data_IF_881957903405
#
_entry.id   IF_881957903405
#
_cell.length_a   1.000
_cell.length_b   1.000
_cell.length_c   1.000
_cell.angle_alpha   90.00
_cell.angle_beta   90.00
_cell.angle_gamma   90.00
#
_symmetry.space_group_name_H-M   'P 1'
#
loop_
_entity.id
_entity.type
_entity.pdbx_description
1 polymer ?
#
# COMPACT_ATOMS: atom_id res chain seq x y z
N UNK A 1 -3.59 -27.17 29.57
CA UNK A 1 -2.93 -26.02 28.82
C UNK A 1 -3.09 -26.14 27.07
N UNK A 2 -2.95 -27.31 26.49
CA UNK A 2 -3.11 -28.35 25.37
C UNK A 2 -5.02 -27.48 24.84
N UNK A 3 -5.72 -28.31 25.40
CA UNK A 3 -7.31 -28.28 25.33
C UNK A 3 -7.86 -26.80 25.51
N UNK A 4 -7.29 -26.18 26.12
CA UNK A 4 -7.51 -24.57 26.28
C UNK A 4 -6.86 -23.81 24.76
N UNK A 5 -5.45 -24.01 24.79
CA UNK A 5 -5.35 -23.24 23.40
C UNK A 5 -5.39 -23.43 22.10
N UNK A 6 -5.66 -24.98 21.58
CA UNK A 6 -6.76 -25.69 20.87
C UNK A 6 -8.11 -25.07 20.40
N UNK A 7 -8.83 -24.15 21.58
CA UNK A 7 -10.06 -23.56 21.95
C UNK A 7 -9.52 -21.87 22.24
N UNK A 8 -8.77 -21.71 21.88
CA UNK A 8 -8.49 -19.96 22.22
C UNK A 8 -10.34 -19.03 22.05
N UNK A 9 -10.15 -19.58 20.93
CA UNK A 9 -10.93 -18.10 20.22
C UNK A 9 -12.35 -18.48 20.92
N UNK A 10 -12.74 -19.23 21.51
CA UNK A 10 -14.19 -19.66 22.25
C UNK A 10 -14.19 -18.78 23.07
N UNK A 11 -13.09 -18.32 23.79
CA UNK A 11 -12.88 -17.27 25.00
C UNK A 11 -12.95 -15.46 24.26
N UNK A 12 -12.83 -15.22 22.97
CA UNK A 12 -12.93 -13.92 22.63
C UNK A 12 -14.72 -13.45 22.47
N UNK A 13 -15.94 -14.29 22.68
CA UNK A 13 -16.83 -13.91 22.83
C UNK A 13 -17.03 -13.64 24.56
N UNK A 14 -16.02 -13.94 25.08
CA UNK A 14 -16.24 -13.21 26.68
C UNK A 14 -15.64 -12.40 26.40
N UNK A 15 -14.44 -12.11 26.22
CA UNK A 15 -13.49 -11.08 26.58
C UNK A 15 -14.47 -9.63 25.71
N UNK A 16 -14.56 -9.71 24.90
CA UNK A 16 -15.42 -8.92 23.99
C UNK A 16 -17.17 -8.39 25.08
N UNK A 17 -17.57 -9.65 25.56
CA UNK A 17 -18.75 -8.85 26.66
C UNK A 17 -17.46 -7.88 27.72
N UNK A 18 -16.95 -8.15 27.99
CA UNK A 18 -15.79 -7.85 28.77
C UNK A 18 -15.74 -6.24 28.50
N UNK A 19 -15.97 -5.92 27.50
CA UNK A 19 -15.55 -4.53 26.69
C UNK A 19 -16.94 -4.06 26.41
N UNK A 20 -18.02 -4.82 26.52
CA UNK A 20 -19.37 -4.14 26.24
C UNK A 20 -19.85 -3.78 27.80
N UNK A 21 -19.59 -4.89 28.81
CA UNK A 21 -19.63 -4.08 30.12
C UNK A 21 -19.14 -3.33 30.37
N UNK A 22 -17.47 -2.82 29.79
CA UNK A 22 -17.10 -1.78 30.21
C UNK A 22 -17.75 -0.48 29.41
N UNK A 23 -18.20 -0.89 28.40
CA UNK A 23 -19.07 0.33 27.39
C UNK A 23 -20.37 1.04 28.40
N UNK A 24 -20.71 -0.09 28.80
CA UNK A 24 -22.18 -0.09 29.43
C UNK A 24 -22.04 0.73 30.88
N UNK A 25 -21.21 0.26 31.35
CA UNK A 25 -21.44 0.95 33.06
C UNK A 25 -20.09 2.15 33.18
N UNK A 26 -19.16 2.21 32.01
CA UNK A 26 -18.91 3.84 32.05
C UNK A 26 -19.53 4.73 31.42
N UNK A 27 -18.85 6.26 31.69
CA UNK A 27 -19.28 7.16 30.98
C UNK A 27 -18.04 7.44 30.57
N UNK A 28 -17.70 7.44 28.68
CA UNK A 28 -16.60 7.76 28.09
C UNK A 28 -16.47 9.20 26.83
N UNK A 29 -15.73 9.49 26.74
CA UNK A 29 -15.51 10.21 25.14
C UNK A 29 -15.25 9.57 24.18
N UNK A 30 -15.63 10.13 23.32
CA UNK A 30 -16.18 9.65 21.77
C UNK A 30 -14.53 8.40 21.42
N UNK A 31 -13.33 9.15 22.00
CA UNK A 31 -12.06 8.40 21.77
C UNK A 31 -11.96 7.09 22.52
N UNK A 32 -12.67 7.01 23.78
CA UNK A 32 -12.47 5.70 24.61
C UNK A 32 -13.30 4.73 24.10
N UNK A 33 -15.01 5.46 23.71
CA UNK A 33 -15.68 4.63 23.21
C UNK A 33 -15.42 4.04 21.76
N UNK A 34 -14.99 4.52 20.83
CA UNK A 34 -14.44 3.91 19.53
C UNK A 34 -13.20 3.11 20.21
N UNK A 35 -12.30 2.93 21.02
CA UNK A 35 -11.27 1.94 21.08
C UNK A 35 -11.63 0.93 22.02
N UNK A 36 -12.83 0.84 22.81
CA UNK A 36 -13.76 -0.34 23.53
C UNK A 36 -14.79 -0.64 22.70
N UNK A 37 -15.17 -0.42 21.44
CA UNK A 37 -16.23 -0.59 20.68
C UNK A 37 -15.31 -1.35 19.53
N UNK A 38 -13.72 -0.96 19.21
CA UNK A 38 -13.20 -1.39 18.22
C UNK A 38 -12.39 -2.62 18.88
N UNK A 39 -12.10 -3.02 20.21
CA UNK A 39 -11.57 -3.87 21.00
C UNK A 39 -12.52 -4.59 20.86
N UNK A 40 -13.86 -4.44 21.11
CA UNK A 40 -14.93 -5.65 21.38
C UNK A 40 -14.66 -6.37 20.21
N UNK A 41 -14.76 -5.66 18.90
CA UNK A 41 -14.68 -6.06 17.67
C UNK A 41 -13.52 -6.77 17.20
N UNK A 42 -12.55 -6.50 17.38
CA UNK A 42 -11.20 -7.86 17.26
C UNK A 42 -11.43 -8.71 18.24
N UNK A 43 -12.04 -9.20 19.21
CA UNK A 43 -12.41 -10.71 20.11
C UNK A 43 -13.57 -10.78 19.63
N UNK A 44 -14.51 -10.30 18.66
CA UNK A 44 -15.33 -10.92 17.86
C UNK A 44 -14.54 -11.42 15.96
N UNK A 45 -14.09 -11.12 15.64
CA UNK A 45 -13.41 -11.00 14.06
C UNK A 45 -12.57 -12.39 14.92
N UNK A 46 -11.86 -12.55 15.86
CA UNK A 46 -10.95 -13.44 15.89
C UNK A 46 -12.10 -14.90 16.23
N UNK A 47 -13.14 -14.91 16.61
CA UNK A 47 -13.88 -15.86 17.08
C UNK A 47 -14.67 -15.95 15.48
N UNK A 48 -14.81 -15.11 14.37
CA UNK A 48 -15.28 -14.90 13.50
C UNK A 48 -14.14 -15.98 12.53
N UNK A 49 -12.89 -15.48 12.65
CA UNK A 49 -11.89 -16.33 11.33
C UNK A 49 -11.80 -17.65 11.93
N UNK A 50 -11.77 -18.12 13.48
CA UNK A 50 -11.47 -19.29 14.05
C UNK A 50 -12.41 -20.09 14.33
N UNK A 51 -13.67 -19.84 14.88
CA UNK A 51 -14.85 -20.14 15.42
C UNK A 51 -16.30 -20.16 14.66
N UNK A 52 -16.72 -19.50 14.34
CA UNK A 52 -17.94 -19.38 13.34
C UNK A 52 -18.23 -18.17 12.26
N UNK A 53 -18.11 -18.68 11.25
CA UNK A 53 -18.01 -19.70 10.50
C UNK A 53 -16.86 -20.44 10.62
N UNK A 54 -15.77 -19.89 10.91
CA UNK A 54 -14.18 -20.12 11.27
C UNK A 54 -13.82 -20.59 9.94
N UNK A 55 -12.38 -21.21 9.82
CA UNK A 55 -11.74 -21.52 8.57
C UNK A 55 -10.63 -20.64 8.13
N UNK A 56 -10.38 -19.71 8.50
CA UNK A 56 -10.06 -18.24 8.54
C UNK A 56 -7.93 -19.18 8.32
N UNK A 57 -7.58 -20.02 9.21
CA UNK A 57 -6.12 -20.78 9.05
C UNK A 57 -6.21 -21.15 7.64
N UNK A 58 -6.77 -22.16 7.43
CA UNK A 58 -6.59 -22.71 5.89
C UNK A 58 -6.85 -21.92 4.96
N UNK A 59 -7.50 -20.70 4.86
CA UNK A 59 -7.39 -19.90 4.07
C UNK A 59 -5.54 -19.01 3.80
N UNK A 60 -5.61 -18.49 4.99
CA UNK A 60 -4.71 -17.63 5.51
C UNK A 60 -3.34 -19.04 4.67
N UNK A 61 -2.84 -19.72 5.33
CA UNK A 61 -2.00 -20.83 4.99
C UNK A 61 -2.06 -20.74 2.87
N UNK A 62 -3.41 -21.17 2.45
CA UNK A 62 -3.58 -20.73 1.35
C UNK A 62 -3.49 -19.41 0.78
N UNK A 63 -3.70 -18.50 1.35
CA UNK A 63 -3.90 -17.26 0.30
C UNK A 63 -2.71 -16.33 0.57
N UNK A 64 -2.25 -16.45 2.14
CA UNK A 64 -0.99 -15.21 2.33
C UNK A 64 0.16 -16.40 2.19
N UNK A 65 0.08 -16.88 2.88
CA UNK A 65 1.51 -17.77 2.89
C UNK A 65 2.24 -19.15 1.74
N UNK A 66 1.14 -19.10 0.81
CA UNK A 66 1.29 -19.86 -0.85
C UNK A 66 1.86 -21.10 -0.28
N UNK A 67 1.03 -21.46 0.49
CA UNK A 67 1.39 -23.10 0.99
C UNK A 67 0.60 -23.83 0.46
N UNK A 68 0.89 -25.50 -0.44
CA UNK A 68 -0.41 -26.49 -0.29
C UNK A 68 0.32 -27.30 0.78
N UNK A 69 0.87 -27.65 1.68
CA UNK A 69 1.21 -28.46 2.39
C UNK A 69 -0.23 -28.47 2.98
N UNK A 70 -0.68 -30.17 2.81
CA UNK A 70 -1.90 -30.61 3.42
C UNK A 70 -1.83 -31.23 5.22
N UNK A 71 -0.57 -31.11 5.06
CA UNK A 71 -0.48 -31.66 6.57
C UNK A 71 0.06 -30.76 7.50
N UNK A 72 -1.24 -30.27 8.01
CA UNK A 72 -1.24 -29.07 9.20
C UNK A 72 0.33 -29.23 10.42
N UNK A 73 0.51 -30.41 10.70
CA UNK A 73 1.84 -30.58 11.43
C UNK A 73 2.74 -30.10 11.34
N UNK A 74 3.15 -29.64 9.55
CA UNK A 74 4.03 -28.95 9.01
C UNK A 74 4.43 -27.51 8.77
N UNK A 75 2.76 -27.37 9.34
CA UNK A 75 2.48 -25.30 8.53
C UNK A 75 3.41 -24.98 9.95
N UNK A 76 3.68 -23.78 9.43
CA UNK A 76 4.72 -22.70 10.44
C UNK A 76 3.48 -21.44 11.09
N UNK A 77 1.91 -22.33 10.84
CA UNK A 77 1.29 -21.74 11.90
C UNK A 77 0.03 -22.90 12.21
N UNK A 78 -0.26 -22.48 13.83
CA UNK A 78 -1.21 -23.52 14.60
C UNK A 78 -1.40 -22.68 15.50
N UNK A 79 -2.33 -23.70 16.49
CA UNK A 79 -3.24 -23.26 17.89
C UNK A 79 -2.11 -22.10 18.39
N UNK A 80 -1.41 -22.29 18.68
CA UNK A 80 -0.22 -21.89 19.42
C UNK A 80 0.02 -20.56 19.19
N UNK A 81 0.93 -20.55 17.39
CA UNK A 81 1.23 -19.13 16.97
C UNK A 81 0.13 -18.08 16.65
N UNK A 82 -0.74 -19.11 16.53
CA UNK A 82 -2.22 -18.17 15.89
C UNK A 82 -2.70 -17.48 17.37
N UNK A 83 -2.73 -18.01 18.57
CA UNK A 83 -3.66 -17.52 19.96
C UNK A 83 -2.06 -16.13 20.35
N UNK A 84 -0.91 -16.72 20.17
CA UNK A 84 0.34 -15.54 20.26
C UNK A 84 0.17 -14.42 19.61
N UNK A 85 -0.16 -14.51 18.38
CA UNK A 85 -0.20 -13.81 17.30
C UNK A 85 -1.31 -12.65 17.30
N UNK A 86 -2.31 -13.65 17.52
CA UNK A 86 -3.60 -12.60 17.52
C UNK A 86 -4.05 -11.82 19.00
N UNK A 87 -3.39 -12.42 20.56
CA UNK A 87 -3.71 -11.80 21.38
C UNK A 87 -2.43 -10.89 21.78
N UNK A 88 -1.03 -11.39 20.84
CA UNK A 88 -0.23 -10.38 20.88
C UNK A 88 -0.86 -8.74 20.20
N UNK A 89 -1.49 -9.03 18.91
CA UNK A 89 -2.34 -7.30 18.58
C UNK A 89 -3.33 -7.34 19.15
N UNK A 90 -3.82 -7.88 19.67
CA UNK A 90 -5.05 -7.45 20.50
C UNK A 90 -4.64 -6.50 21.67
N UNK A 91 -3.82 -7.08 22.45
CA UNK A 91 -3.30 -6.24 23.37
C UNK A 91 -2.34 -5.18 23.24
N UNK A 92 -1.51 -5.29 22.02
CA UNK A 92 -0.64 -4.18 22.08
C UNK A 92 -1.68 -2.73 21.06
N UNK A 93 -2.13 -3.56 20.30
CA UNK A 93 -2.78 -2.71 19.20
C UNK A 93 -3.96 -1.90 19.67
N UNK A 94 -4.88 -2.95 20.59
CA UNK A 94 -6.16 -2.74 20.27
C UNK A 94 -6.32 -2.00 21.97
N UNK A 95 -5.78 -3.26 23.31
CA UNK A 95 -6.00 -3.00 24.62
C UNK A 95 -5.30 -1.85 25.00
N UNK A 96 -3.99 -1.54 24.89
CA UNK A 96 -3.01 -0.50 25.13
C UNK A 96 -3.10 0.86 24.94
N UNK A 97 -4.34 1.70 23.70
CA UNK A 97 -4.50 2.34 23.52
C UNK A 97 -6.04 2.93 24.70
N UNK A 98 -6.77 1.90 25.00
CA UNK A 98 -7.87 2.38 25.90
C UNK A 98 -7.21 2.98 27.31
N UNK A 99 -5.87 2.25 27.63
CA UNK A 99 -4.92 2.72 29.04
C UNK A 99 -4.43 3.89 28.55
N UNK A 100 -3.92 4.68 27.36
CA UNK A 100 -3.18 5.45 27.08
C UNK A 100 -3.91 6.66 25.65
N UNK A 101 -4.91 6.86 25.97
CA UNK A 101 -5.94 7.44 24.62
C UNK A 101 -5.66 8.87 24.54
N UNK A 102 -4.51 9.07 25.42
CA UNK A 102 -3.81 10.65 24.90
C UNK A 102 -2.37 10.35 24.22
N UNK A 103 -1.64 8.94 23.60
CA UNK A 103 -1.01 9.10 23.16
C UNK A 103 -1.72 8.97 21.17
N UNK A 104 -1.79 9.94 20.57
CA UNK A 104 -1.74 10.23 19.38
C UNK A 104 -2.34 8.87 18.31
N UNK A 105 -0.98 8.56 17.62
CA UNK A 105 -0.64 8.11 16.84
C UNK A 105 -1.23 6.15 17.07
N UNK A 106 -1.29 5.92 18.82
CA UNK A 106 -1.76 5.01 19.38
C UNK A 106 -3.44 4.58 18.79
N UNK A 107 -3.78 5.59 19.49
CA UNK A 107 -5.42 5.49 18.65
C UNK A 107 -5.53 5.93 17.17
N UNK A 108 -4.86 6.25 16.93
CA UNK A 108 -4.97 6.36 15.04
C UNK A 108 -4.80 5.15 14.31
N UNK A 109 -4.00 4.25 15.12
CA UNK A 109 -3.46 3.32 14.81
C UNK A 109 -4.58 2.04 14.43
N UNK A 110 -5.62 2.01 15.99
CA UNK A 110 -6.79 1.32 16.06
C UNK A 110 -7.70 1.60 14.57
N UNK A 111 -7.79 2.48 14.47
CA UNK A 111 -8.75 3.49 13.41
C UNK A 111 -8.26 2.91 12.22
N UNK A 112 -6.91 3.24 11.64
CA UNK A 112 -6.52 2.91 10.24
C UNK A 112 -6.63 1.20 9.90
N UNK A 113 -6.30 0.68 10.91
CA UNK A 113 -5.79 -0.82 10.76
C UNK A 113 -7.51 -1.55 10.26
N UNK A 114 -8.46 -0.50 10.87
CA UNK A 114 -9.92 -1.35 10.42
C UNK A 114 -9.77 -1.13 8.68
N UNK A 115 -9.01 -0.29 8.42
CA UNK A 115 -9.23 -0.22 6.56
C UNK A 115 -8.13 -1.31 5.97
N UNK A 116 -7.21 -1.28 6.66
CA UNK A 116 -6.23 -2.62 6.63
C UNK A 116 -7.25 -4.16 5.93
N UNK A 117 -7.69 -4.22 7.51
CA UNK A 117 -8.90 -5.84 7.10
C UNK A 117 -9.52 -5.59 6.50
N UNK A 118 -10.35 -3.96 6.04
CA UNK A 118 -11.14 -4.18 5.27
C UNK A 118 -10.14 -4.76 3.89
N UNK A 119 -9.19 -4.18 3.18
CA UNK A 119 -8.93 -4.28 2.20
C UNK A 119 -8.12 -5.86 2.10
N UNK A 120 -7.69 -6.25 3.19
CA UNK A 120 -7.65 -7.76 3.30
C UNK A 120 -9.10 -8.97 3.11
N UNK A 121 -10.26 -8.63 3.80
CA UNK A 121 -11.13 -8.99 3.73
C UNK A 121 -12.28 -9.53 2.54
N UNK A 122 -12.08 -7.84 2.21
CA UNK A 122 -13.29 -7.52 0.95
C UNK A 122 -12.52 -7.47 -0.15
N UNK A 123 -11.47 -7.29 -0.79
CA UNK A 123 -10.69 -7.37 -1.70
C UNK A 123 -9.60 -8.34 -1.93
N UNK A 124 -8.74 -8.89 -1.06
CA UNK A 124 -7.64 -9.63 -1.30
C UNK A 124 -8.04 -10.91 -0.84
N UNK A 125 -8.77 -11.81 0.31
CA UNK A 125 -9.15 -13.18 0.23
C UNK A 125 -10.15 -13.03 -0.55
N UNK A 126 -11.45 -12.30 -0.96
CA UNK A 126 -12.20 -12.49 -1.59
C UNK A 126 -12.32 -12.94 -3.09
N UNK A 127 -10.98 -11.81 -3.75
CA UNK A 127 -10.76 -12.06 -4.96
C UNK A 127 -9.78 -13.23 -4.99
N UNK A 128 -9.12 -13.44 -4.12
CA UNK A 128 -8.43 -15.17 -4.50
C UNK A 128 -9.24 -16.68 -4.08
N UNK A 129 -10.56 -16.29 -3.35
CA UNK A 129 -11.14 -16.95 -3.43
C UNK A 129 -12.42 -17.70 -4.62
N UNK A 130 -12.60 -15.80 -5.06
CA UNK A 130 -13.80 -15.96 -6.01
C UNK A 130 -14.69 -16.09 -4.92
N UNK A 131 -15.07 -15.77 -4.05
CA UNK A 131 -16.25 -16.03 -2.97
C UNK A 131 -16.62 -13.98 -2.99
N UNK A 132 -17.69 -14.06 -2.40
CA UNK A 132 -18.43 -12.88 -1.71
C UNK A 132 -18.07 -12.65 -0.62
N UNK A 133 -18.01 -13.64 0.34
CA UNK A 133 -17.57 -13.86 1.97
C UNK A 133 -16.51 -14.51 2.34
N UNK A 134 -16.01 -14.38 3.49
CA UNK A 134 -14.93 -15.33 4.26
C UNK A 134 -14.74 -14.50 5.46
N UNK A 135 -14.24 -15.48 6.64
CA UNK A 135 -14.38 -15.05 8.04
C UNK A 135 -13.31 -13.93 8.09
N UNK A 136 -14.14 -13.38 8.73
CA UNK A 136 -13.25 -11.64 9.49
C UNK A 136 -14.45 -10.40 8.45
N UNK A 137 -14.60 -11.03 7.70
CA UNK A 137 -15.32 -9.99 6.60
C UNK A 137 -17.08 -9.09 7.43
N UNK A 138 -17.63 -9.62 8.01
CA UNK A 138 -18.70 -9.69 8.97
C UNK A 138 -18.26 -8.40 9.63
N UNK A 139 -17.73 -8.89 10.77
CA UNK A 139 -17.01 -7.85 11.94
C UNK A 139 -16.18 -6.56 11.37
N UNK A 140 -15.41 -6.52 10.40
CA UNK A 140 -15.10 -5.61 9.36
C UNK A 140 -16.07 -4.79 9.02
N UNK A 141 -17.02 -5.28 8.11
CA UNK A 141 -17.93 -4.01 7.57
C UNK A 141 -19.00 -3.71 8.57
N UNK A 142 -19.41 -4.56 10.13
CA UNK A 142 -20.00 -4.11 10.66
C UNK A 142 -19.71 -3.11 11.93
N UNK A 143 -18.55 -3.92 12.52
CA UNK A 143 -17.99 -3.24 13.19
C UNK A 143 -17.01 -1.97 13.16
N UNK A 144 -15.52 -2.83 12.74
CA UNK A 144 -14.43 -1.85 12.68
C UNK A 144 -14.37 -0.74 11.95
N UNK A 145 -15.08 -1.03 10.16
CA UNK A 145 -14.98 0.31 9.53
C UNK A 145 -15.80 1.48 9.78
N UNK A 146 -17.24 0.40 10.59
CA UNK A 146 -18.00 1.83 10.53
C UNK A 146 -17.60 2.72 11.99
N UNK A 147 -17.05 2.11 12.95
CA UNK A 147 -16.40 2.66 14.32
C UNK A 147 -15.60 3.43 14.14
N UNK A 148 -14.55 3.07 12.64
CA UNK A 148 -13.39 4.11 12.77
C UNK A 148 -13.61 5.13 11.63
N UNK A 149 -14.84 4.99 10.97
CA UNK A 149 -15.36 6.02 9.81
C UNK A 149 -15.94 7.40 11.28
N UNK A 150 -16.82 6.41 11.66
CA UNK A 150 -17.33 7.55 12.75
C UNK A 150 -16.39 8.21 13.59
N UNK A 151 -15.53 7.94 14.25
CA UNK A 151 -14.45 8.20 14.85
C UNK A 151 -13.72 9.67 14.17
N UNK A 152 -13.15 8.96 12.90
CA UNK A 152 -12.27 9.97 11.87
C UNK A 152 -13.11 10.83 11.83
N UNK A 153 -14.67 10.86 11.43
CA UNK A 153 -15.43 11.86 10.65
C UNK A 153 -15.47 12.85 11.98
N UNK A 154 -15.50 12.52 12.90
CA UNK A 154 -15.11 13.89 13.89
C UNK A 154 -14.01 14.49 14.63
N UNK A 155 -12.78 13.62 14.67
CA UNK A 155 -11.57 14.05 14.91
C UNK A 155 -10.23 13.58 14.86
N UNK A 156 -10.63 13.42 13.76
CA UNK A 156 -9.32 13.10 12.43
C UNK A 156 -8.33 14.40 12.13
N UNK A 157 -9.09 15.58 12.83
CA UNK A 157 -8.22 17.35 12.73
C UNK A 157 -7.21 17.13 14.35
N UNK A 158 -7.63 16.17 15.08
CA UNK A 158 -6.48 16.32 16.25
C UNK A 158 -5.26 15.42 16.19
N UNK A 159 -4.83 14.68 14.79
CA UNK A 159 -3.77 14.25 14.65
C UNK A 159 -2.83 14.80 13.69
N UNK A 160 -1.64 14.94 14.07
CA UNK A 160 -0.27 15.28 13.36
C UNK A 160 0.09 14.21 11.69
N UNK A 161 0.70 14.82 10.90
CA UNK A 161 1.51 13.99 10.16
C UNK A 161 2.08 12.82 10.59
N UNK A 162 2.81 13.26 11.84
CA UNK A 162 3.73 12.20 12.30
C UNK A 162 2.84 11.56 13.24
N UNK A 163 1.48 11.75 13.56
CA UNK A 163 1.15 10.50 14.33
C UNK A 163 0.29 9.76 13.17
N UNK A 164 0.05 9.79 11.99
CA UNK A 164 -0.03 9.29 10.81
C UNK A 164 0.68 8.43 10.19
N UNK A 165 2.14 8.86 10.44
CA UNK A 165 3.49 7.92 9.99
C UNK A 165 4.06 7.07 11.37
N UNK A 166 3.71 7.50 12.40
CA UNK A 166 3.89 7.09 13.52
C UNK A 166 2.69 5.48 13.89
N UNK A 167 1.45 5.88 13.22
CA UNK A 167 0.31 4.70 13.47
C UNK A 167 0.65 3.71 12.34
N UNK A 168 1.51 3.94 10.97
CA UNK A 168 1.62 3.12 10.26
C UNK A 168 2.54 2.63 10.62
N UNK A 169 3.75 2.79 10.92
CA UNK A 169 5.04 1.59 11.59
C UNK A 169 4.44 1.23 12.38
N UNK A 170 3.44 1.84 13.75
CA UNK A 170 2.94 0.85 14.72
C UNK A 170 2.22 -0.79 14.56
N UNK A 171 1.58 -0.14 13.46
CA UNK A 171 1.02 -1.54 13.45
C UNK A 171 1.73 -2.24 12.35
N UNK A 172 2.76 -2.07 11.37
CA UNK A 172 3.86 -2.79 10.63
C UNK A 172 4.47 -3.64 11.62
N UNK A 173 5.09 -3.05 12.37
CA UNK A 173 5.97 -3.34 13.35
C UNK A 173 4.89 -4.65 14.35
N UNK A 174 3.88 -4.25 14.99
CA UNK A 174 3.19 -5.56 15.36
C UNK A 174 2.32 -6.39 14.53
N UNK A 175 2.46 -5.97 13.52
CA UNK A 175 1.70 -7.19 12.47
C UNK A 175 3.00 -7.87 12.26
N UNK A 176 4.49 -8.07 12.20
CA UNK A 176 5.48 -8.52 11.79
C UNK A 176 5.91 -9.22 13.16
N UNK A 177 5.69 -8.72 14.79
CA UNK A 177 5.77 -9.25 15.76
C UNK A 177 4.76 -10.28 15.38
N UNK A 178 3.52 -10.03 15.65
CA UNK A 178 2.27 -10.86 15.68
C UNK A 178 2.55 -12.69 14.85
N UNK A 179 2.67 -11.97 13.81
CA UNK A 179 2.91 -13.36 12.49
C UNK A 179 3.71 -13.58 11.84
N UNK A 180 5.00 -12.88 11.64
CA UNK A 180 5.96 -12.73 10.96
C UNK A 180 7.80 -12.68 11.78
N UNK A 181 7.51 -12.79 12.89
CA UNK A 181 8.63 -13.30 13.42
C UNK A 181 8.86 -14.41 13.94
N UNK A 182 10.32 -14.27 14.45
CA UNK A 182 11.27 -15.78 14.83
C UNK A 182 10.26 -16.39 16.06
N UNK A 183 9.99 -15.84 17.01
CA UNK A 183 9.03 -16.26 18.13
C UNK A 183 7.82 -16.96 17.41
N UNK A 184 6.90 -16.22 16.62
CA UNK A 184 6.02 -16.51 16.18
C UNK A 184 6.11 -18.06 15.06
N UNK A 185 7.27 -17.95 14.46
CA UNK A 185 8.01 -19.48 13.76
C UNK A 185 8.56 -20.08 14.59
N UNK A 186 8.50 -19.90 15.95
CA UNK A 186 9.38 -20.96 16.94
C UNK A 186 8.11 -21.75 17.07
N UNK A 187 7.19 -20.85 17.98
CA UNK A 187 5.49 -21.63 18.16
C UNK A 187 4.54 -22.24 17.29
N UNK A 188 4.91 -22.13 16.12
CA UNK A 188 4.49 -23.06 14.80
C UNK A 188 4.80 -23.86 14.54
N UNK A 189 6.01 -24.42 15.18
CA UNK A 189 6.64 -25.58 14.72
C UNK A 189 5.99 -26.77 16.03
N UNK A 190 5.61 -26.58 16.89
CA UNK A 190 4.99 -27.47 17.56
C UNK A 190 3.97 -27.91 17.15
N UNK A 191 4.27 -29.28 16.64
CA UNK A 191 2.99 -30.11 15.76
C UNK A 191 2.00 -30.44 17.21
N UNK A 192 1.96 -30.43 18.18
CA UNK A 192 1.08 -31.13 19.07
C UNK A 192 0.03 -29.77 18.84
N UNK A 193 0.27 -28.49 18.97
CA UNK A 193 -0.93 -27.75 18.56
C UNK A 193 -1.41 -27.36 17.42
N UNK A 194 -1.25 -28.52 16.18
CA UNK A 194 -1.88 -28.33 14.88
C UNK A 194 -3.41 -27.98 14.91
N UNK A 195 -3.66 -27.69 13.57
CA UNK A 195 -5.00 -27.40 13.46
C UNK A 195 -5.66 -29.08 13.09
N UNK A 196 -7.01 -29.30 13.68
CA UNK A 196 -7.57 -30.61 14.04
C UNK A 196 -8.73 -30.67 12.59
N UNK A 197 -8.95 -31.67 11.82
CA UNK A 197 -10.05 -31.77 10.97
C UNK A 197 -11.83 -30.92 11.18
N UNK A 198 -11.56 -30.66 12.44
CA UNK A 198 -13.13 -29.79 12.74
C UNK A 198 -12.78 -28.40 12.06
N UNK A 199 -11.12 -28.20 12.35
CA UNK A 199 -10.59 -26.43 11.87
C UNK A 199 -10.71 -26.84 10.73
N UNK A 200 -9.81 -27.43 9.86
CA UNK A 200 -10.21 -27.35 8.68
C UNK A 200 -11.69 -28.01 7.44
N UNK A 201 -12.27 -28.55 8.49
CA UNK A 201 -14.05 -28.58 7.82
C UNK A 201 -14.48 -27.11 7.35
N UNK A 202 -14.08 -26.16 8.65
CA UNK A 202 -14.91 -24.83 8.53
C UNK A 202 -14.48 -24.09 7.30
N UNK A 203 -13.18 -24.33 6.18
CA UNK A 203 -12.77 -23.84 5.67
C UNK A 203 -12.86 -24.54 3.73
N UNK A 204 -13.78 -25.65 4.07
CA UNK A 204 -14.65 -26.31 2.90
C UNK A 204 -15.43 -25.45 1.85
N UNK A 205 -16.28 -24.64 2.81
CA UNK A 205 -17.41 -23.88 2.05
C UNK A 205 -16.54 -22.87 1.01
N UNK A 206 -15.16 -22.22 1.46
CA UNK A 206 -14.79 -21.22 1.13
C UNK A 206 -13.81 -21.87 -0.18
N UNK A 207 -13.06 -23.24 0.16
CA UNK A 207 -11.84 -23.29 -0.71
C UNK A 207 -12.94 -24.27 -2.38
N UNK A 208 -13.96 -24.55 -2.56
CA UNK A 208 -14.60 -25.14 -3.20
C UNK A 208 -13.42 -25.21 -4.58
N UNK A 209 -12.99 -23.93 -5.17
CA UNK A 209 -12.79 -23.37 -6.42
C UNK A 209 -10.87 -23.28 -6.25
N UNK A 210 -10.35 -23.43 -5.13
CA UNK A 210 -8.90 -22.94 -4.64
C UNK A 210 -7.72 -23.79 -5.27
N UNK A 211 -8.27 -25.24 -5.27
CA UNK A 211 -7.12 -25.88 -6.07
C UNK A 211 -6.46 -25.51 -7.00
N UNK A 212 -6.86 -25.28 -7.83
CA UNK A 212 -6.76 -24.87 -9.40
C UNK A 212 -5.78 -23.32 -9.40
N UNK A 213 -6.14 -22.77 -8.40
CA UNK A 213 -5.52 -21.43 -8.17
C UNK A 213 -4.48 -20.64 -8.15
N UNK A 214 -3.69 -21.37 -6.92
CA UNK A 214 -2.37 -20.87 -5.77
C UNK A 214 -1.51 -21.12 -6.27
N UNK A 215 -1.10 -21.91 -7.01
CA UNK A 215 0.19 -22.08 -8.15
C UNK A 215 0.55 -20.83 -8.97
N UNK A 216 -0.70 -19.83 -9.43
CA UNK A 216 -1.32 -19.13 -10.47
C UNK A 216 -0.82 -18.16 -9.43
N UNK A 217 -1.90 -18.03 -7.81
CA UNK A 217 -2.13 -16.61 -7.46
C UNK A 217 -1.17 -15.49 -7.21
N UNK A 218 -0.03 -16.13 -6.36
CA UNK A 218 1.10 -15.52 -5.75
C UNK A 218 1.93 -15.15 -6.72
N UNK A 219 2.05 -15.79 -7.68
CA UNK A 219 2.98 -15.16 -8.59
C UNK A 219 1.95 -14.16 -10.06
N UNK A 220 0.97 -14.69 -10.08
CA UNK A 220 -0.08 -13.27 -10.34
C UNK A 220 -0.13 -12.26 -9.99
N UNK A 221 -0.49 -12.31 -8.52
CA UNK A 221 -0.22 -10.43 -7.63
C UNK A 221 0.86 -9.94 -8.32
N UNK A 222 2.05 -10.21 -7.94
CA UNK A 222 3.33 -9.84 -8.28
C UNK A 222 3.79 -9.46 -9.53
N UNK A 223 2.96 -10.92 -10.38
CA UNK A 223 3.19 -10.27 -11.46
C UNK A 223 2.18 -8.88 -11.79
N UNK A 224 1.07 -9.13 -11.69
CA UNK A 224 -0.30 -8.31 -12.09
C UNK A 224 0.33 -6.77 -11.46
N UNK A 225 0.88 -6.55 -10.39
CA UNK A 225 1.59 -4.98 -9.83
C UNK A 225 2.70 -4.89 -10.68
N UNK A 226 3.35 -5.80 -11.29
CA UNK A 226 4.57 -5.28 -12.19
C UNK A 226 4.32 -5.29 -13.32
N UNK A 227 2.96 -6.09 -13.74
CA UNK A 227 2.73 -5.26 -14.91
C UNK A 227 1.87 -4.28 -15.07
N UNK A 228 1.32 -3.89 -14.15
CA UNK A 228 0.20 -2.79 -13.83
C UNK A 228 0.03 -1.54 -12.86
N UNK A 229 0.95 -1.82 -12.03
CA UNK A 229 1.18 -0.47 -10.85
C UNK A 229 0.32 0.18 -11.10
N UNK A 230 0.93 1.28 -12.37
CA UNK A 230 -0.18 2.52 -12.93
C UNK A 230 -0.86 2.76 -12.80
N UNK A 231 -2.05 1.46 -12.72
CA UNK A 231 -3.47 1.22 -12.18
C UNK A 231 -3.78 1.47 -11.19
N UNK A 232 -2.71 1.04 -9.76
CA UNK A 232 -2.61 0.54 -8.50
C UNK A 232 -2.35 2.41 -8.19
N UNK A 233 -1.71 2.97 -8.63
CA UNK A 233 -1.36 4.56 -8.80
C UNK A 233 -2.65 5.68 -9.11
N UNK A 234 -3.30 4.87 -10.14
CA UNK A 234 -4.60 5.86 -10.24
C UNK A 234 -5.26 5.78 -9.11
N UNK A 235 -5.62 4.41 -9.00
CA UNK A 235 -6.56 3.81 -7.84
C UNK A 235 -5.96 4.91 -6.39
N UNK A 236 -4.62 4.89 -6.52
CA UNK A 236 -3.90 5.53 -5.08
C UNK A 236 -4.55 7.10 -5.55
N UNK A 237 -4.13 7.92 -6.44
CA UNK A 237 -4.74 9.22 -7.11
C UNK A 237 -6.36 9.28 -6.43
N UNK A 238 -7.06 8.74 -7.09
CA UNK A 238 -8.39 8.54 -6.58
C UNK A 238 -8.45 8.62 -4.95
N UNK A 239 -8.25 7.62 -4.00
CA UNK A 239 -8.10 7.74 -2.70
C UNK A 239 -7.57 9.47 -2.42
N UNK A 240 -6.42 9.50 -2.42
CA UNK A 240 -6.00 10.79 -2.24
C UNK A 240 -6.91 12.22 -2.65
N UNK A 241 -7.55 12.07 -3.76
CA UNK A 241 -8.49 13.43 -4.40
C UNK A 241 -9.77 13.03 -3.32
N UNK A 242 -10.24 12.01 -2.87
CA UNK A 242 -11.59 12.02 -2.18
C UNK A 242 -10.70 12.16 -1.00
N UNK A 243 -9.62 11.90 -0.43
CA UNK A 243 -9.62 11.97 1.12
C UNK A 243 -9.26 13.73 1.50
N UNK A 244 -8.73 14.32 0.17
CA UNK A 244 -8.40 15.95 0.08
C UNK A 244 -10.22 16.05 -0.07
N UNK A 245 -10.97 15.99 -0.53
CA UNK A 245 -12.19 16.38 -0.51
C UNK A 245 -13.23 16.32 0.41
N UNK A 246 -12.48 15.37 1.47
CA UNK A 246 -13.84 15.03 1.95
C UNK A 246 -12.92 15.08 3.52
N UNK A 247 -12.03 15.38 3.94
CA UNK A 247 -11.35 15.73 5.22
C UNK A 247 -10.96 17.60 5.07
N UNK A 248 -10.63 18.04 4.00
CA UNK A 248 -10.36 19.23 3.31
C UNK A 248 -9.26 20.11 4.42
N UNK A 249 -7.86 19.47 4.82
CA UNK A 249 -6.79 19.82 6.04
C UNK A 249 -6.30 21.16 5.99
N UNK A 250 -6.56 21.63 7.30
CA UNK A 250 -6.02 23.16 6.84
C UNK A 250 -4.72 23.35 6.91
N UNK A 251 -4.06 22.87 5.59
CA UNK A 251 -2.78 23.10 5.28
C UNK A 251 -2.23 24.20 4.92
N UNK A 252 -1.25 24.37 4.85
CA UNK A 252 -0.42 25.47 4.36
C UNK A 252 0.15 25.55 3.21
N UNK A 253 0.00 26.57 2.08
CA UNK A 253 -0.16 26.32 0.48
C UNK A 253 0.59 25.46 0.02
N UNK A 254 2.04 25.56 0.65
CA UNK A 254 3.46 24.41 0.10
C UNK A 254 3.30 22.93 0.32
N UNK A 255 1.98 22.53 1.62
CA UNK A 255 2.02 21.07 1.89
C UNK A 255 0.96 20.85 0.85
N UNK A 256 0.01 21.59 0.78
CA UNK A 256 -0.98 21.68 -0.73
C UNK A 256 -0.26 21.18 -2.29
N UNK A 257 0.51 22.10 -2.14
CA UNK A 257 1.17 21.84 -3.60
C UNK A 257 2.16 20.98 -3.59
N UNK A 258 2.93 19.81 -2.34
CA UNK A 258 3.55 18.41 -2.31
C UNK A 258 2.53 18.05 -2.44
N UNK A 259 1.54 17.61 -1.96
CA UNK A 259 0.47 16.74 -1.93
C UNK A 259 0.06 16.82 -3.66
N UNK A 260 -0.53 18.17 -4.12
CA UNK A 260 -0.66 17.98 -5.80
C UNK A 260 0.23 17.47 -6.61
N UNK A 261 1.69 17.66 -5.77
CA UNK A 261 2.40 17.13 -6.72
C UNK A 261 2.79 15.68 -6.83
N UNK A 262 2.00 15.37 -5.89
CA UNK A 262 2.34 13.96 -5.79
C UNK A 262 1.22 13.08 -6.47
N UNK A 263 0.07 13.60 -6.51
CA UNK A 263 -0.99 13.32 -7.19
C UNK A 263 -0.66 13.71 -8.85
N UNK A 264 0.18 14.55 -9.00
CA UNK A 264 0.43 14.89 -10.71
C UNK A 264 1.52 13.82 -11.07
N UNK A 265 2.32 13.43 -10.10
CA UNK A 265 3.17 12.25 -10.42
C UNK A 265 2.43 10.73 -10.91
N UNK A 266 1.12 10.62 -10.04
CA UNK A 266 0.48 9.33 -10.39
C UNK A 266 -0.70 9.76 -11.36
N UNK A 267 -1.16 10.71 -11.76
CA UNK A 267 -1.50 10.82 -12.95
C UNK A 267 -0.41 10.93 -13.92
N UNK A 268 0.79 11.01 -13.85
CA UNK A 268 1.80 11.18 -15.22
C UNK A 268 2.34 9.71 -15.34
N UNK A 269 2.16 9.03 -14.53
CA UNK A 269 2.70 7.56 -14.90
C UNK A 269 0.96 6.50 -15.41
N UNK A 270 0.11 7.41 -14.75
CA UNK A 270 -0.46 6.68 -15.69
C UNK A 270 -1.09 6.69 -16.99
N UNK A 271 -0.51 8.53 -17.51
CA UNK A 271 -0.49 9.19 -19.10
C UNK A 271 0.32 8.02 -19.75
N UNK A 272 1.80 7.62 -18.83
CA UNK A 272 2.41 7.07 -19.40
C UNK A 272 2.23 5.62 -20.22
N UNK A 273 1.93 4.99 -18.84
CA UNK A 273 1.56 3.64 -18.90
C UNK A 273 0.07 3.16 -19.61
N UNK A 274 -0.76 3.68 -18.92
CA UNK A 274 -2.29 3.43 -19.40
C UNK A 274 -2.96 4.11 -20.26
N UNK A 275 -2.76 5.12 -20.49
CA UNK A 275 -3.91 5.73 -21.18
C UNK A 275 -3.11 7.65 -21.60
N UNK A 276 -2.78 7.89 -22.65
CA UNK A 276 -2.68 6.85 -24.08
C UNK A 276 -1.78 5.51 -23.54
N UNK A 277 -0.91 5.77 -23.12
CA UNK A 277 0.54 4.59 -22.77
C UNK A 277 0.87 4.51 -23.87
N UNK A 278 2.28 3.46 -23.87
CA UNK A 278 3.28 2.93 -24.11
C UNK A 278 5.06 3.92 -24.28
N UNK A 279 4.73 4.54 -23.12
CA UNK A 279 5.94 4.85 -22.09
C UNK A 279 7.22 3.40 -22.37
N UNK A 280 6.86 2.35 -21.78
CA UNK A 280 7.75 1.42 -21.61
C UNK A 280 9.33 1.32 -22.60
N UNK A 281 9.38 1.15 -23.90
CA UNK A 281 9.92 0.81 -24.94
C UNK A 281 10.58 2.31 -24.84
N UNK A 282 10.18 3.41 -24.44
CA UNK A 282 10.97 4.72 -24.80
C UNK A 282 12.23 4.84 -24.07
N UNK A 283 12.63 4.16 -22.83
CA UNK A 283 13.32 4.44 -22.23
C UNK A 283 14.75 3.70 -22.69
N UNK A 284 14.75 2.17 -23.45
CA UNK A 284 15.12 1.36 -23.93
C UNK A 284 15.71 2.23 -25.28
N UNK A 285 14.56 2.67 -26.30
CA UNK A 285 14.71 3.46 -27.07
C UNK A 285 15.70 5.09 -27.14
N UNK A 286 15.11 5.66 -26.28
CA UNK A 286 15.76 7.06 -26.57
C UNK A 286 16.92 6.92 -25.61
N UNK A 287 16.66 6.89 -24.24
CA UNK A 287 17.48 6.83 -23.38
C UNK A 287 18.81 6.31 -23.24
N UNK A 288 18.70 4.99 -24.27
CA UNK A 288 19.61 3.77 -24.00
C UNK A 288 19.97 3.31 -25.70
N UNK A 289 19.19 3.92 -26.48
CA UNK A 289 19.69 4.24 -27.79
C UNK A 289 19.35 2.40 -28.61
N UNK A 290 18.37 1.60 -28.12
CA UNK A 290 18.44 0.04 -28.01
C UNK A 290 17.26 -0.26 -28.89
N UNK A 291 17.59 -0.57 -29.86
CA UNK A 291 16.58 -0.60 -31.34
C UNK A 291 16.35 -2.26 -31.68
N UNK A 292 16.77 -3.17 -30.98
CA UNK A 292 16.15 -4.50 -31.04
C UNK A 292 15.93 -4.82 -30.17
N UNK A 293 15.78 -4.84 -28.57
CA UNK A 293 15.79 -5.32 -27.51
C UNK A 293 14.57 -4.85 -27.07
N UNK A 294 14.23 -3.53 -27.44
CA UNK A 294 13.06 -2.62 -27.30
C UNK A 294 12.69 -2.42 -25.97
N UNK A 295 11.83 -4.15 -25.87
CA UNK A 295 10.78 -4.72 -25.19
C UNK A 295 11.49 -5.55 -23.86
N UNK A 296 12.38 -5.20 -23.71
CA UNK A 296 13.38 -5.58 -22.00
C UNK A 296 14.63 -5.69 -22.27
N UNK A 297 15.28 -4.53 -23.06
CA UNK A 297 16.83 -4.37 -22.45
C UNK A 297 16.66 -2.94 -23.33
N UNK A 298 17.70 -2.15 -22.03
CA UNK A 298 18.42 -2.87 -20.40
C UNK A 298 17.19 -2.35 -19.68
N UNK A 299 16.36 -1.46 -19.57
CA UNK A 299 14.92 -1.20 -19.10
C UNK A 299 14.04 -2.43 -19.61
N UNK A 300 13.45 -3.23 -18.18
CA UNK A 300 12.47 -4.50 -18.45
C UNK A 300 10.96 -3.94 -17.40
N UNK A 301 9.98 -4.77 -17.64
CA UNK A 301 8.81 -4.72 -16.71
C UNK A 301 9.26 -4.42 -15.34
N UNK A 302 10.35 -5.21 -14.99
CA UNK A 302 10.52 -5.09 -13.30
C UNK A 302 11.40 -3.65 -12.70
N UNK A 303 12.23 -3.48 -13.57
CA UNK A 303 12.69 -2.51 -13.21
C UNK A 303 11.92 -1.07 -13.77
N UNK A 304 11.37 -0.85 -14.54
CA UNK A 304 10.24 0.09 -14.88
C UNK A 304 9.46 0.46 -13.68
N UNK A 305 9.10 -0.71 -13.25
CA UNK A 305 7.92 -0.53 -12.09
C UNK A 305 8.94 -0.38 -10.96
N UNK A 306 9.75 -0.58 -10.51
CA UNK A 306 10.57 0.10 -9.84
C UNK A 306 11.15 1.64 -9.89
N UNK A 307 11.66 2.17 -10.85
CA UNK A 307 11.56 3.38 -11.28
C UNK A 307 10.56 4.07 -10.33
N UNK A 308 9.40 3.72 -11.41
CA UNK A 308 8.21 4.80 -10.62
C UNK A 308 7.66 4.82 -9.30
N UNK A 309 7.96 3.01 -8.49
CA UNK A 309 7.29 3.01 -6.86
C UNK A 309 8.44 3.88 -6.43
N UNK A 310 9.59 3.38 -6.16
CA UNK A 310 10.74 3.93 -5.20
C UNK A 310 10.51 6.05 -5.82
N UNK A 311 10.04 5.89 -6.48
CA UNK A 311 9.98 7.75 -6.25
C UNK A 311 8.35 7.98 -5.64
N UNK A 312 7.59 7.36 -5.38
CA UNK A 312 5.91 7.42 -4.75
C UNK A 312 6.98 7.45 -3.25
N UNK A 313 7.91 6.97 -2.85
CA UNK A 313 8.40 6.91 -1.29
C UNK A 313 9.15 8.26 -0.99
N UNK A 314 9.64 8.96 -1.71
CA UNK A 314 10.11 10.38 -1.50
C UNK A 314 9.39 11.43 -1.74
N UNK A 315 8.49 11.16 -2.68
CA UNK A 315 6.93 12.26 -2.83
C UNK A 315 6.17 12.38 -1.21
N UNK A 316 5.53 10.83 -0.90
CA UNK A 316 5.07 10.57 0.21
C UNK A 316 6.25 10.98 1.13
N UNK A 317 7.13 10.85 1.24
CA UNK A 317 8.10 11.21 2.45
C UNK A 317 8.44 12.79 2.44
N UNK A 318 7.91 13.93 1.52
CA UNK A 318 7.74 15.38 1.25
C UNK A 318 6.54 15.92 2.14
N UNK A 319 5.06 15.18 1.53
CA UNK A 319 4.23 15.08 2.31
C UNK A 319 4.00 15.00 3.41
N UNK A 320 4.63 14.25 4.30
CA UNK A 320 4.61 13.65 5.64
C UNK A 320 5.73 14.64 6.48
N UNK A 321 6.48 15.05 5.81
CA UNK A 321 7.83 16.05 6.31
C UNK A 321 7.98 17.40 5.60
N UNK A 322 6.37 17.89 5.51
CA UNK A 322 6.54 19.66 4.65
C UNK A 322 7.43 20.66 4.97
N UNK A 323 7.74 20.63 5.96
CA UNK A 323 9.23 21.61 6.74
C UNK A 323 10.36 21.25 6.78
N UNK A 324 10.67 19.96 5.98
CA UNK A 324 11.63 19.31 5.44
C UNK A 324 11.67 20.74 4.05
N UNK A 325 12.31 21.73 3.85
CA UNK A 325 11.95 22.30 2.53
C UNK A 325 13.00 21.70 1.68
N UNK A 326 14.26 21.71 2.09
CA UNK A 326 15.22 20.70 0.43
C UNK A 326 14.34 19.52 0.53
N UNK A 327 13.77 18.82 0.89
CA UNK A 327 12.93 17.44 0.38
C UNK A 327 12.09 17.95 -0.27
N UNK A 328 11.31 19.00 -0.18
CA UNK A 328 9.96 19.56 -1.02
C UNK A 328 10.77 20.11 -2.13
N UNK A 329 11.52 20.32 -2.22
CA UNK A 329 12.73 21.21 -3.30
C UNK A 329 12.94 19.79 -4.53
N UNK A 330 13.41 18.74 -3.35
CA UNK A 330 14.24 17.84 -4.46
C UNK A 330 12.99 17.13 -5.16
N UNK A 331 11.69 16.93 -4.91
CA UNK A 331 11.06 16.07 -5.55
C UNK A 331 10.54 17.32 -6.24
N UNK A 332 10.13 18.40 -6.00
CA UNK A 332 9.92 19.22 -7.33
C UNK A 332 10.88 19.82 -8.04
N UNK A 333 12.11 19.57 -8.08
CA UNK A 333 13.13 19.67 -9.37
C UNK A 333 12.83 18.25 -9.98
N UNK A 334 12.85 17.14 -9.18
CA UNK A 334 12.48 15.57 -10.04
C UNK A 334 11.57 16.04 -11.02
N UNK A 335 10.30 16.26 -10.59
CA UNK A 335 9.24 16.73 -11.58
C UNK A 335 9.75 17.77 -12.38
N UNK A 336 10.48 19.31 -12.22
CA UNK A 336 11.14 19.70 -13.40
C UNK A 336 11.40 19.43 -14.45
N UNK A 337 12.19 18.28 -14.07
CA UNK A 337 13.35 17.64 -15.01
C UNK A 337 12.25 16.72 -16.02
N UNK A 338 11.28 16.18 -15.93
CA UNK A 338 10.62 15.68 -16.91
C UNK A 338 10.48 16.35 -17.80
N UNK A 339 10.24 17.98 -17.67
CA UNK A 339 10.01 18.37 -19.00
C UNK A 339 11.25 18.59 -19.63
N UNK A 340 12.37 18.40 -19.12
CA UNK A 340 13.73 18.23 -20.33
C UNK A 340 13.61 16.60 -21.04
N UNK A 341 12.94 15.31 -20.27
CA UNK A 341 12.82 14.22 -21.01
C UNK A 341 11.38 14.37 -21.53
N UNK A 342 10.25 14.52 -21.30
CA UNK A 342 9.45 14.63 -22.17
C UNK A 342 8.76 16.02 -23.07
N UNK A 343 9.21 16.89 -22.70
CA UNK A 343 8.98 18.34 -23.64
C UNK A 343 9.93 18.15 -24.91
N UNK A 344 11.34 17.74 -24.53
CA UNK A 344 12.72 17.74 -25.88
C UNK A 344 12.93 16.83 -25.83
N UNK A 345 14.26 16.07 -24.95
CA UNK A 345 14.64 14.56 -25.77
C UNK A 345 13.66 13.26 -26.54
N UNK A 346 12.79 13.28 -25.86
CA UNK A 346 11.80 12.36 -26.10
C UNK A 346 11.12 12.96 -27.68
N UNK A 347 10.83 14.01 -27.37
CA UNK A 347 10.28 14.53 -28.61
C UNK A 347 10.79 14.78 -29.93
N UNK A 348 12.14 15.48 -29.68
CA UNK A 348 13.50 15.05 -30.56
C UNK A 348 13.90 14.16 -31.23
N UNK A 349 14.09 13.37 -30.67
CA UNK A 349 14.49 11.81 -31.07
C UNK A 349 13.64 11.03 -31.49
N UNK A 350 12.50 10.94 -31.15
CA UNK A 350 11.43 10.30 -31.67
C UNK A 350 10.32 10.82 -33.10
N UNK A 351 11.06 12.47 -33.16
CA UNK A 351 10.26 13.18 -34.10
C UNK A 351 8.89 13.23 -34.00
N UNK A 352 8.43 13.62 -32.87
CA UNK A 352 7.00 13.49 -32.55
C UNK A 352 6.57 15.15 -31.87
N UNK A 353 5.11 15.01 -32.33
CA UNK A 353 4.72 16.20 -31.02
C UNK A 353 4.18 16.17 -29.83
N UNK A 354 3.60 15.02 -29.25
CA UNK A 354 3.73 14.45 -28.40
C UNK A 354 4.35 12.78 -27.77
N UNK A 355 4.48 12.67 -26.49
CA UNK A 355 4.73 11.61 -26.23
C UNK A 355 3.76 11.61 -24.86
N UNK A 356 3.82 9.97 -24.20
CA UNK A 356 3.12 9.64 -23.04
C UNK A 356 3.94 9.93 -22.02
N UNK A 357 3.24 11.05 -21.28
CA UNK A 357 3.81 11.66 -20.13
C UNK A 357 3.96 12.80 -19.97
N UNK A 358 3.75 13.87 -21.40
CA UNK A 358 4.15 14.92 -22.11
C UNK A 358 2.83 15.95 -21.14
N UNK A 359 1.68 15.37 -21.49
CA UNK A 359 0.28 16.80 -20.85
C UNK A 359 0.56 16.47 -19.38
N UNK A 360 0.81 15.68 -18.55
CA UNK A 360 0.94 15.92 -17.13
C UNK A 360 1.62 16.40 -16.84
N UNK A 361 3.00 16.73 -17.71
CA UNK A 361 3.84 17.59 -17.48
C UNK A 361 4.24 18.80 -17.74
N UNK A 362 3.18 19.36 -18.69
CA UNK A 362 3.01 20.49 -18.92
C UNK A 362 1.83 21.48 -17.67
N UNK A 363 0.88 20.45 -17.76
CA UNK A 363 -0.12 20.80 -17.24
C UNK A 363 -0.28 20.83 -15.54
N UNK A 364 0.54 20.05 -15.14
CA UNK A 364 0.44 19.50 -13.70
C UNK A 364 2.06 19.66 -13.16
N UNK A 365 2.51 18.77 -13.12
CA UNK A 365 4.07 18.90 -12.69
C UNK A 365 4.75 20.03 -13.00
N UNK A 366 5.08 20.89 -13.97
CA UNK A 366 5.53 22.18 -14.25
C UNK A 366 4.62 22.68 -13.73
N UNK A 367 3.40 23.10 -13.77
CA UNK A 367 2.87 24.40 -13.12
C UNK A 367 2.66 24.26 -11.50
N UNK A 368 2.50 22.98 -10.96
CA UNK A 368 2.56 22.83 -9.39
C UNK A 368 4.03 22.98 -8.97
N UNK A 369 4.93 22.56 -9.23
CA UNK A 369 6.53 23.09 -9.58
C UNK A 369 7.20 24.61 -9.52
N UNK A 370 6.58 25.36 -10.40
CA UNK A 370 6.58 26.70 -10.36
C UNK A 370 6.11 27.53 -9.29
N UNK A 371 4.82 26.97 -9.25
CA UNK A 371 3.78 27.15 -7.63
C UNK A 371 4.41 27.46 -6.28
N UNK A 372 5.62 26.06 -5.92
CA UNK A 372 5.71 25.83 -5.09
C UNK A 372 7.15 26.13 -4.88
N UNK A 373 7.89 26.43 -5.30
CA UNK A 373 9.18 27.62 -5.63
C UNK A 373 9.11 29.17 -5.82
N UNK A 374 8.01 29.65 -6.06
CA UNK A 374 7.33 31.16 -6.00
C UNK A 374 7.10 31.06 -5.13
N UNK A 375 6.22 30.10 -4.10
CA UNK A 375 5.58 30.45 -2.91
C UNK A 375 6.21 30.37 -1.66
N UNK A 376 7.34 29.27 -2.29
CA UNK A 376 8.47 29.31 -0.82
C UNK A 376 9.77 30.14 -0.89
N UNK A 377 9.73 30.91 -2.11
CA UNK A 377 10.57 32.24 -2.41
C UNK A 377 9.74 33.93 -1.87
N UNK A 378 8.25 33.68 -2.20
CA UNK A 378 7.63 34.72 -1.50
C UNK A 378 7.54 34.90 -0.23
N UNK A 379 7.43 33.96 0.66
CA UNK A 379 7.47 33.95 1.97
C UNK A 379 8.94 33.39 2.44
N UNK A 380 9.86 33.69 1.89
CA UNK A 380 11.20 33.95 2.45
C UNK A 380 11.96 33.07 3.20
N UNK A 381 11.27 31.81 3.04
CA UNK A 381 11.46 30.63 4.00
C UNK A 381 12.73 29.57 3.46
N UNK A 382 13.13 29.62 2.19
CA UNK A 382 14.10 29.42 2.19
C UNK A 382 15.44 29.46 2.07
N UNK A 383 16.03 28.69 2.29
CA UNK A 383 17.65 28.81 2.51
C UNK A 383 18.99 28.59 1.64
N UNK A 384 19.95 28.71 1.64
CA UNK A 384 20.48 28.50 0.49
C UNK A 384 21.03 26.82 0.80
N UNK A 385 21.28 26.37 2.21
CA UNK A 385 21.22 25.30 2.60
C UNK A 385 19.70 24.30 1.89
N UNK A 386 18.80 24.83 1.68
CA UNK A 386 17.58 24.00 0.91
C UNK A 386 17.89 23.87 -0.40
N UNK A 387 18.23 24.65 -1.29
CA UNK A 387 18.11 24.98 -2.25
C UNK A 387 19.99 23.85 -2.56
N UNK A 388 20.43 23.72 -1.87
CA UNK A 388 21.66 22.54 -2.15
C UNK A 388 21.39 21.48 -2.16
N UNK A 389 20.57 21.23 -0.78
CA UNK A 389 20.14 19.94 -0.41
C UNK A 389 18.83 19.71 -1.17
N UNK A 390 18.00 20.20 -1.73
CA UNK A 390 17.22 19.92 -2.94
C UNK A 390 17.37 18.97 -3.95
N UNK A 391 18.80 20.39 -4.66
CA UNK A 391 19.91 19.46 -5.75
C UNK A 391 20.56 18.08 -5.48
N UNK A 392 20.80 18.23 -4.48
CA UNK A 392 21.54 16.96 -4.10
C UNK A 392 20.11 15.82 -3.98
N UNK A 393 19.33 15.89 -3.22
CA UNK A 393 17.97 14.72 -3.49
C UNK A 393 17.45 14.82 -4.60
N UNK A 394 17.24 16.09 -5.53
CA UNK A 394 17.58 15.21 -7.17
C UNK A 394 18.32 14.29 -7.42
N UNK A 395 19.18 14.85 -7.16
CA UNK A 395 20.76 13.18 -7.63
C UNK A 395 20.14 11.90 -7.14
N UNK A 396 19.53 12.13 -5.65
CA UNK A 396 19.52 10.62 -4.85
C UNK A 396 18.84 10.43 -5.78
N UNK A 397 17.34 11.00 -6.10
CA UNK A 397 16.44 10.30 -6.38
C UNK A 397 16.70 9.62 -8.21
N UNK A 398 17.68 10.24 -9.06
CA UNK A 398 17.80 9.83 -9.98
C UNK A 398 18.55 8.49 -10.08
N UNK A 399 19.45 8.77 -9.41
CA UNK A 399 20.32 7.73 -8.82
C UNK A 399 19.89 6.51 -8.33
N UNK A 400 18.62 6.72 -7.38
CA UNK A 400 18.57 5.60 -6.50
C UNK A 400 16.97 5.11 -7.30
N UNK A 401 15.84 5.73 -8.22
CA UNK A 401 14.94 5.56 -8.68
C UNK A 401 14.74 5.27 -9.86
N UNK A 402 15.90 5.78 -11.10
CA UNK A 402 15.95 5.69 -12.38
C UNK A 402 17.40 4.96 -12.68
N UNK A 403 18.52 5.25 -12.38
CA UNK A 403 19.89 4.24 -12.62
C UNK A 403 20.03 3.10 -11.89
N UNK A 404 19.92 3.27 -10.85
CA UNK A 404 20.13 1.85 -10.07
C UNK A 404 18.83 0.69 -10.47
N UNK A 405 17.67 0.60 -10.78
CA UNK A 405 17.09 -0.40 -10.60
C UNK A 405 17.02 -1.07 -12.33
N UNK A 406 17.54 0.29 -13.53
CA UNK A 406 17.90 -0.06 -14.56
C UNK A 406 18.93 -0.77 -14.72
N UNK A 407 20.22 -0.41 -14.25
CA UNK A 407 21.48 -0.70 -14.42
C UNK A 407 21.38 -2.18 -13.43
N UNK A 408 20.92 -2.31 -12.72
CA UNK A 408 20.90 -3.59 -11.50
C UNK A 408 20.04 -4.75 -12.09
N UNK A 409 19.22 -4.36 -12.79
CA UNK A 409 18.63 -5.49 -13.71
C UNK A 409 17.99 -5.61 -15.27
N UNK A 410 19.26 -5.04 -15.80
CA UNK A 410 19.52 -5.09 -16.90
C UNK A 410 19.87 -6.34 -17.43
N UNK A 411 19.00 -7.45 -18.24
CA UNK A 411 19.45 -8.63 -18.70
C UNK A 411 18.69 -8.54 -19.88
N UNK A 412 19.69 -9.47 -20.92
CA UNK A 412 19.46 -9.81 -22.27
C UNK A 412 18.13 -11.03 -22.26
N UNK A 413 18.28 -11.64 -21.41
CA UNK A 413 17.42 -13.01 -21.13
C UNK A 413 16.09 -13.29 -20.16
N UNK A 414 15.93 -12.01 -19.83
CA UNK A 414 14.81 -11.50 -18.56
C UNK A 414 13.31 -12.47 -19.09
N UNK A 415 12.61 -12.79 -18.02
CA UNK A 415 11.71 -13.39 -18.41
C UNK A 415 10.72 -11.90 -17.67
N UNK A 416 10.96 -10.66 -17.58
CA UNK A 416 10.26 -9.56 -17.50
C UNK A 416 9.70 -8.37 -18.76
N UNK A 417 9.81 -8.98 -19.64
CA UNK A 417 9.56 -8.66 -20.92
C UNK A 417 8.24 -7.55 -20.65
N UNK A 418 8.43 -6.78 -21.49
CA UNK A 418 7.25 -5.73 -22.03
C UNK A 418 6.46 -6.23 -22.33
N UNK A 419 4.87 -6.15 -22.06
CA UNK A 419 3.71 -6.96 -22.53
C UNK A 419 3.30 -6.38 -23.56
N UNK A 420 2.86 -7.45 -24.60
CA UNK A 420 2.93 -7.00 -26.06
C UNK A 420 1.77 -5.90 -26.42
N UNK A 421 1.10 -5.20 -25.49
CA UNK A 421 -0.09 -4.71 -26.03
C UNK A 421 0.55 -3.42 -25.56
N UNK A 422 1.43 -2.89 -24.49
CA UNK A 422 2.47 -1.54 -24.04
C UNK A 422 3.11 -1.36 -25.51
N UNK A 423 3.56 -2.56 -26.39
CA UNK A 423 4.26 -2.51 -27.53
C UNK A 423 3.51 -2.11 -28.50
N UNK A 424 2.17 -2.80 -29.00
CA UNK A 424 0.99 -1.99 -29.42
C UNK A 424 0.89 -0.72 -29.45
N UNK A 425 0.56 -0.16 -28.31
CA UNK A 425 0.34 0.95 -27.88
C UNK A 425 0.88 1.66 -27.83
N UNK A 426 2.45 1.80 -27.56
CA UNK A 426 3.79 2.96 -28.20
C UNK A 426 3.64 2.45 -30.08
N UNK A 427 3.93 2.01 -30.77
CA UNK A 427 3.57 1.88 -32.34
C UNK A 427 2.31 2.71 -32.74
N UNK A 428 0.87 2.60 -32.18
CA UNK A 428 -0.31 3.19 -32.87
C UNK A 428 0.07 4.90 -31.52
N UNK A 429 0.60 4.97 -30.96
CA UNK A 429 0.89 6.58 -30.42
C UNK A 429 1.78 6.99 -31.60
N UNK A 430 2.85 6.63 -31.24
CA UNK A 430 4.00 7.17 -32.26
C UNK A 430 3.14 7.26 -33.69
N UNK A 431 2.83 6.49 -34.04
CA UNK A 431 2.63 6.76 -35.43
C UNK A 431 1.61 7.64 -35.62
N UNK A 432 0.64 7.78 -34.55
CA UNK A 432 -0.73 8.80 -34.63
C UNK A 432 -0.02 10.47 -34.24
N UNK A 433 1.13 10.83 -33.56
CA UNK A 433 1.69 11.98 -33.55
C UNK A 433 3.09 12.29 -33.95
N UNK A 434 3.59 11.34 -35.09
CA UNK A 434 4.43 11.64 -35.89
C UNK A 434 4.58 12.73 -36.80
N UNK A 435 5.34 13.80 -36.56
CA UNK A 435 5.56 14.93 -37.57
C UNK A 435 5.71 14.20 -39.24
N UNK A 436 4.79 14.56 -39.96
CA UNK A 436 4.78 14.28 -41.43
C UNK A 436 5.98 15.53 -41.90
N UNK A 437 6.63 14.31 -42.70
CA UNK A 437 7.48 15.29 -43.06
C UNK A 437 7.47 16.25 -44.13
#
# INVERSE_FOLDING_TARGET
MKTWIAKWYLFCPYIASLFALALFFGNWDLRVQSLLISGLFIQLHFFEEFGFPGGFPLIAMLVELKSVETDTSKWDLNHLSAFFGNQWFAVIVYLLPIFCPNIPFLTLAVMIFAFAELAMHLFFFNLSLKKWYNPGLLTTLVGFVPVSVYYLAHDWNLYSGLDWFLALIWIVLNYFIAFRSPIYKRLGRYSNYAFNDVDLSRSKPFLTHFRETQFKLGGIIMSYFRNYWYRFGAILFIILAVTLLVFRPDWSMLHYLLYFNFMALLAHQFEEYQFPGGASPIINYVVYDEEELMDHFPGNTQSIMLVNTIAWLLYIASIAFPQAYWLGLGVVFFSLTQLLGHGFQMNIKLKIWYNPGLATTVFFLVPIACAYIYQASAEGILTWGDWLGGFIVLIVCVLTSIIAPVQLLKDKETNYIISPWQMDRFHKVINFVRLKK
#
